data_IF_405485655425
#
_entry.id   IF_405485655425
#
_cell.length_a   1.000
_cell.length_b   1.000
_cell.length_c   1.000
_cell.angle_alpha   90.00
_cell.angle_beta   90.00
_cell.angle_gamma   90.00
#
_symmetry.space_group_name_H-M   'P 1'
#
loop_
_entity.id
_entity.type
_entity.pdbx_description
1 polymer ?
#
# COMPACT_ATOMS: atom_id res chain seq x y z
N UNK A 1 -16.92 17.17 10.89
CA UNK A 1 -15.94 17.71 11.74
C UNK A 1 -16.68 18.07 12.67
N UNK A 2 -16.69 17.73 14.15
CA UNK A 2 -16.80 19.05 15.39
C UNK A 2 -15.56 18.96 16.01
N UNK A 3 -15.11 20.36 16.64
CA UNK A 3 -14.31 20.55 17.73
C UNK A 3 -15.12 20.84 18.97
N UNK A 4 -14.46 19.92 19.89
CA UNK A 4 -15.21 20.37 21.48
C UNK A 4 -13.48 20.69 22.12
N UNK A 5 -14.37 21.57 23.20
CA UNK A 5 -13.74 22.29 23.98
C UNK A 5 -13.29 21.15 24.96
N UNK A 6 -12.02 20.84 25.68
CA UNK A 6 -11.52 19.64 26.53
C UNK A 6 -11.60 20.30 27.70
N UNK A 7 -11.90 21.22 28.30
CA UNK A 7 -12.63 21.91 29.53
C UNK A 7 -13.84 21.75 30.25
N UNK A 8 -14.93 22.10 28.98
CA UNK A 8 -16.10 22.15 28.94
C UNK A 8 -16.71 21.05 28.89
N UNK A 9 -16.46 20.41 28.20
CA UNK A 9 -16.83 18.50 27.54
C UNK A 9 -17.74 19.57 26.74
N UNK A 10 -18.32 20.17 25.52
CA UNK A 10 -18.92 20.92 24.88
C UNK A 10 -18.93 21.24 23.36
N UNK A 11 -19.22 21.16 22.34
CA UNK A 11 -19.03 21.12 21.28
C UNK A 11 -19.10 22.75 20.88
N UNK A 12 -17.77 22.89 20.28
CA UNK A 12 -17.72 24.43 20.08
C UNK A 12 -17.78 25.17 18.53
N UNK A 13 -17.74 23.98 17.40
CA UNK A 13 -17.59 24.44 16.30
C UNK A 13 -18.24 22.87 15.54
N UNK A 14 -18.97 22.89 14.76
CA UNK A 14 -19.34 21.85 13.88
C UNK A 14 -19.43 22.41 11.98
N UNK A 15 -18.88 21.87 11.63
CA UNK A 15 -18.84 21.61 9.83
C UNK A 15 -18.62 20.63 9.32
N UNK A 16 -19.29 20.43 7.77
CA UNK A 16 -19.27 19.25 7.02
C UNK A 16 -18.54 19.67 5.73
N UNK A 17 -17.60 19.39 5.17
CA UNK A 17 -17.06 19.82 4.55
C UNK A 17 -17.14 18.07 2.84
N UNK A 18 -17.94 18.74 1.82
CA UNK A 18 -17.83 17.81 0.63
C UNK A 18 -16.84 17.77 -0.41
N UNK A 19 -15.69 17.01 0.37
CA UNK A 19 -14.46 17.07 0.02
C UNK A 19 -14.87 16.06 -1.96
N UNK A 20 -15.70 15.46 -1.76
CA UNK A 20 -16.19 14.56 -3.04
C UNK A 20 -16.80 15.91 -4.59
N UNK A 21 -17.13 16.55 -4.22
CA UNK A 21 -17.84 17.32 -5.04
C UNK A 21 -16.38 18.97 -5.69
N UNK A 22 -16.41 18.99 -4.18
CA UNK A 22 -15.28 20.12 -3.79
C UNK A 22 -14.00 19.60 -3.36
N UNK A 23 -12.77 21.01 -3.39
CA UNK A 23 -11.57 21.04 -2.99
C UNK A 23 -11.37 20.73 -1.19
N UNK A 24 -10.96 20.64 -1.10
CA UNK A 24 -10.47 20.35 0.46
C UNK A 24 -10.10 21.92 1.69
N UNK A 25 -9.79 22.96 0.67
CA UNK A 25 -9.24 24.48 1.11
C UNK A 25 -10.04 25.01 2.15
N UNK A 26 -11.21 25.04 1.75
CA UNK A 26 -12.03 24.89 3.27
C UNK A 26 -11.56 24.24 4.26
N UNK A 27 -11.80 23.19 4.60
CA UNK A 27 -11.49 21.89 5.39
C UNK A 27 -10.01 22.51 6.34
N UNK A 28 -8.82 22.34 5.41
CA UNK A 28 -7.35 23.01 5.56
C UNK A 28 -7.58 24.21 6.66
N UNK A 29 -8.63 25.37 5.97
CA UNK A 29 -8.24 26.91 6.87
C UNK A 29 -9.21 26.69 7.94
N UNK A 30 -10.65 25.46 8.30
CA UNK A 30 -11.34 25.68 9.49
C UNK A 30 -9.63 24.38 10.28
N UNK A 31 -9.00 23.62 10.26
CA UNK A 31 -8.22 22.67 10.34
C UNK A 31 -7.43 23.93 11.19
N UNK A 32 -6.77 24.93 10.71
CA UNK A 32 -5.72 25.90 10.95
C UNK A 32 -6.40 26.92 11.72
N UNK A 33 -7.90 27.60 11.80
CA UNK A 33 -8.16 28.35 12.16
C UNK A 33 -8.77 28.54 13.35
N UNK A 34 -9.40 26.87 13.49
CA UNK A 34 -10.81 27.13 14.19
C UNK A 34 -10.59 25.54 15.37
N UNK A 35 -9.38 24.66 15.11
CA UNK A 35 -9.43 23.96 16.24
C UNK A 35 -7.79 24.21 16.88
N UNK A 36 -8.30 25.20 18.27
CA UNK A 36 -7.00 25.42 18.89
C UNK A 36 -6.25 24.30 19.55
N UNK A 37 -5.00 24.82 20.30
CA UNK A 37 -4.43 23.72 21.08
C UNK A 37 -5.24 23.70 21.93
N UNK A 38 -5.14 22.31 22.83
CA UNK A 38 -5.90 21.61 23.51
C UNK A 38 -7.52 21.06 23.38
N UNK A 39 -8.19 22.05 22.06
CA UNK A 39 -9.34 21.44 21.97
C UNK A 39 -9.26 19.76 21.00
N UNK A 40 -10.30 18.91 21.63
CA UNK A 40 -10.61 17.68 21.14
C UNK A 40 -11.23 18.03 19.59
N UNK A 41 -10.83 17.30 18.46
CA UNK A 41 -11.66 17.26 16.93
C UNK A 41 -11.67 15.75 17.10
N UNK A 42 -13.22 16.00 16.49
CA UNK A 42 -13.80 14.54 16.00
C UNK A 42 -13.50 15.10 14.53
N UNK A 43 -13.04 13.56 13.92
CA UNK A 43 -13.04 13.84 12.43
C UNK A 43 -14.24 12.63 12.24
N UNK A 44 -14.83 12.40 10.86
CA UNK A 44 -15.43 11.60 10.57
C UNK A 44 -15.89 11.49 9.02
N UNK A 45 -16.17 10.68 7.75
CA UNK A 45 -16.68 10.58 6.67
C UNK A 45 -18.26 10.19 7.02
N UNK A 46 -18.86 10.88 5.52
CA UNK A 46 -19.87 10.35 5.18
C UNK A 46 -19.96 9.86 4.13
N UNK A 47 -20.77 8.72 3.79
CA UNK A 47 -20.93 8.73 2.10
C UNK A 47 -19.48 8.94 1.24
N UNK A 48 -18.92 9.69 1.01
CA UNK A 48 -17.54 9.50 0.35
C UNK A 48 -16.66 11.26 0.32
N UNK A 49 -15.53 10.58 0.44
CA UNK A 49 -14.69 11.85 1.28
C UNK A 49 -13.08 12.09 0.50
N UNK A 50 -12.72 11.42 -0.78
CA UNK A 50 -11.32 10.98 -0.87
C UNK A 50 -11.56 11.64 -1.81
N UNK A 51 -11.98 11.60 -2.81
CA UNK A 51 -11.59 12.11 -4.55
C UNK A 51 -11.21 13.17 -4.19
N UNK A 52 -11.26 14.36 -3.74
CA UNK A 52 -10.76 15.86 -3.78
C UNK A 52 -10.10 16.19 -2.56
N UNK A 53 -9.71 15.05 -1.95
CA UNK A 53 -9.00 15.23 -0.97
C UNK A 53 -7.70 15.21 -0.87
N UNK A 54 -7.53 16.66 -0.98
CA UNK A 54 -6.00 17.69 -1.12
C UNK A 54 -4.87 17.06 -0.42
N UNK A 55 -3.41 17.17 -0.43
CA UNK A 55 -2.48 16.50 0.34
C UNK A 55 -2.00 17.02 1.25
N UNK A 56 -2.45 18.95 1.25
CA UNK A 56 -2.31 19.56 2.22
C UNK A 56 -3.33 19.21 3.66
N UNK A 57 -4.66 18.63 3.26
CA UNK A 57 -5.80 18.67 4.25
C UNK A 57 -5.15 17.09 4.80
N UNK A 58 -4.56 16.12 3.93
CA UNK A 58 -4.11 14.95 4.44
C UNK A 58 -3.07 14.72 5.38
N UNK A 59 -2.22 16.43 4.94
CA UNK A 59 -0.97 16.11 6.23
C UNK A 59 -1.53 17.16 7.35
N UNK A 60 -2.19 18.20 7.08
CA UNK A 60 -3.31 18.66 8.60
C UNK A 60 -3.36 17.55 9.43
N UNK A 61 -4.11 16.61 8.85
CA UNK A 61 -4.74 15.44 9.29
C UNK A 61 -3.81 14.75 10.18
N UNK A 62 -2.62 14.16 9.51
CA UNK A 62 -1.65 13.41 10.55
C UNK A 62 -1.00 14.39 11.36
N UNK A 63 -0.61 15.31 10.75
CA UNK A 63 -0.30 16.66 11.95
C UNK A 63 -0.94 16.71 13.57
N UNK A 64 -2.08 16.44 13.00
CA UNK A 64 -3.25 16.21 13.96
C UNK A 64 -3.78 14.54 14.59
N UNK A 65 -2.55 13.78 14.13
CA UNK A 65 -2.56 12.53 14.94
C UNK A 65 -3.06 11.71 13.85
N UNK A 66 -3.48 12.10 13.07
CA UNK A 66 -4.19 10.44 12.17
C UNK A 66 -3.19 9.65 11.55
N UNK A 67 -3.00 8.76 11.57
CA UNK A 67 -2.29 7.27 11.39
C UNK A 67 -2.67 6.60 9.73
N UNK A 68 -3.81 6.66 9.37
CA UNK A 68 -4.99 6.08 8.65
C UNK A 68 -5.25 7.45 7.64
N UNK A 69 -5.30 8.28 7.46
CA UNK A 69 -6.30 9.37 6.47
C UNK A 69 -5.63 8.95 4.76
N UNK A 70 -3.92 9.19 5.12
CA UNK A 70 -3.04 8.60 3.57
C UNK A 70 -3.94 7.26 2.91
N UNK A 71 -4.12 6.36 3.75
CA UNK A 71 -4.96 5.89 3.31
C UNK A 71 -6.87 5.15 2.76
N UNK A 72 -7.07 6.52 2.79
CA UNK A 72 -8.76 6.95 2.79
C UNK A 72 -8.99 6.75 1.43
N UNK A 73 -9.32 5.85 0.28
CA UNK A 73 -9.94 5.69 -0.31
C UNK A 73 -11.23 5.46 -0.53
N UNK A 74 -11.46 5.50 -1.99
CA UNK A 74 -13.57 5.78 -2.59
C UNK A 74 -14.29 5.16 -1.50
N UNK A 75 -15.22 5.63 -1.18
CA UNK A 75 -16.00 5.05 -0.06
C UNK A 75 -15.67 4.80 1.13
N UNK A 76 -14.33 4.74 1.47
CA UNK A 76 -14.06 3.95 2.74
C UNK A 76 -14.11 4.54 3.93
N UNK A 77 -14.69 4.65 4.87
CA UNK A 77 -15.31 4.96 6.26
C UNK A 77 -14.16 5.16 7.20
N UNK A 78 -14.13 6.28 7.63
CA UNK A 78 -13.07 6.62 8.38
C UNK A 78 -13.51 7.35 9.70
N UNK A 79 -13.19 7.18 11.18
CA UNK A 79 -12.75 8.35 11.73
C UNK A 79 -12.27 8.59 12.65
N UNK A 80 -11.50 9.78 13.20
CA UNK A 80 -10.84 10.31 14.10
C UNK A 80 -11.18 10.73 15.04
N UNK A 81 -11.00 10.60 16.68
CA UNK A 81 -10.95 11.81 17.59
C UNK A 81 -9.71 12.00 18.47
N UNK A 82 -9.12 12.80 18.14
CA UNK A 82 -7.66 13.50 18.72
C UNK A 82 -7.79 14.83 19.11
N UNK A 83 -6.63 15.26 19.67
CA UNK A 83 -6.21 16.54 20.31
C UNK A 83 -5.61 17.11 19.82
N UNK A 84 -5.42 18.86 19.55
CA UNK A 84 -4.61 19.42 18.83
C UNK A 84 -3.87 19.87 20.02
N UNK A 85 -2.21 19.57 19.55
CA UNK A 85 -0.66 19.65 20.30
C UNK A 85 -0.59 18.07 21.10
N UNK A 86 -1.61 16.96 20.65
CA UNK A 86 -1.00 15.84 20.98
C UNK A 86 0.21 15.72 20.24
N UNK A 87 1.38 14.56 20.86
CA UNK A 87 2.28 13.78 20.35
C UNK A 87 2.21 12.53 19.64
N UNK A 88 2.44 12.26 18.55
CA UNK A 88 2.40 11.20 18.15
C UNK A 88 0.75 10.36 17.45
N UNK A 89 0.35 9.02 17.20
CA UNK A 89 -0.64 8.52 16.41
C UNK A 89 -1.86 8.91 17.64
N UNK A 90 -3.19 9.06 17.20
CA UNK A 90 -4.64 9.17 17.89
C UNK A 90 -4.51 7.42 18.10
N UNK A 91 -5.09 6.83 19.29
CA UNK A 91 -5.21 5.32 19.50
C UNK A 91 -7.03 5.31 19.46
N UNK A 92 -7.64 6.68 18.57
CA UNK A 92 -8.78 6.82 18.58
C UNK A 92 -9.03 7.07 16.94
N UNK A 93 -9.02 5.85 16.23
CA UNK A 93 -8.63 5.84 14.83
C UNK A 93 -9.13 4.56 14.29
N UNK A 94 -9.92 4.65 13.09
CA UNK A 94 -10.39 3.33 12.38
C UNK A 94 -10.89 3.51 11.04
N UNK A 95 -10.12 2.86 9.91
CA UNK A 95 -10.73 3.48 9.00
C UNK A 95 -10.99 1.86 8.20
N UNK A 96 -12.08 1.71 7.91
CA UNK A 96 -12.66 0.66 6.87
C UNK A 96 -12.84 0.80 5.63
N UNK A 97 -11.89 0.45 5.11
CA UNK A 97 -11.99 -0.11 2.99
C UNK A 97 -13.07 -0.10 2.56
N UNK A 98 -13.78 0.48 1.34
CA UNK A 98 -15.26 -0.20 0.53
C UNK A 98 -14.64 -1.80 0.39
N UNK A 99 -15.53 -2.31 0.34
CA UNK A 99 -16.15 -3.81 -0.05
C UNK A 99 -16.65 -3.73 -1.21
N UNK A 100 -16.09 -4.01 -2.36
CA UNK A 100 -16.77 -4.26 -3.73
C UNK A 100 -17.35 -2.56 -4.69
N UNK A 101 -17.13 -2.13 -3.64
CA UNK A 101 -17.75 -0.79 -4.19
C UNK A 101 -18.73 -0.14 -3.18
N UNK A 102 -19.45 -0.88 -2.33
CA UNK A 102 -20.29 -0.74 -1.20
C UNK A 102 -19.59 -0.12 0.13
N UNK A 103 -20.16 0.78 1.00
CA UNK A 103 -19.79 0.91 2.00
C UNK A 103 -19.53 0.07 3.24
N UNK A 104 -18.46 0.68 4.33
CA UNK A 104 -18.62 -0.38 5.29
C UNK A 104 -18.41 0.30 6.10
N UNK A 105 -19.81 0.32 7.01
CA UNK A 105 -20.35 1.28 7.76
C UNK A 105 -19.49 0.44 9.36
N UNK A 106 -18.87 2.09 10.48
CA UNK A 106 -17.96 2.03 11.53
C UNK A 106 -19.70 2.58 12.64
N UNK A 107 -19.33 1.51 13.63
CA UNK A 107 -20.51 1.63 15.08
C UNK A 107 -19.54 1.29 15.72
N UNK A 108 -18.94 2.19 16.57
CA UNK A 108 -18.07 2.12 17.72
C UNK A 108 -18.84 3.55 19.20
N UNK A 109 -18.83 2.78 20.16
CA UNK A 109 -18.64 3.23 21.12
C UNK A 109 -17.15 3.01 21.96
N UNK A 110 -17.16 4.51 22.48
CA UNK A 110 -15.52 4.72 23.37
C UNK A 110 -15.47 5.51 24.25
N UNK A 111 -15.44 5.56 25.59
CA UNK A 111 -14.84 6.79 26.44
C UNK A 111 -13.41 7.54 26.11
N UNK A 112 -13.41 8.92 26.06
CA UNK A 112 -12.67 9.50 25.34
C UNK A 112 -11.68 10.50 26.57
N UNK A 113 -10.54 10.44 26.82
CA UNK A 113 -9.79 11.42 28.46
C UNK A 113 -10.24 12.45 27.76
N UNK A 114 -10.36 13.62 28.89
CA UNK A 114 -10.33 14.74 28.41
C UNK A 114 -9.02 15.94 27.87
N UNK A 115 -7.74 15.21 28.65
CA UNK A 115 -6.34 15.55 28.27
C UNK A 115 -5.67 14.25 27.13
N UNK A 116 -5.18 14.02 26.19
CA UNK A 116 -4.66 12.99 25.48
C UNK A 116 -2.92 13.23 26.05
N UNK A 117 -3.05 12.78 27.47
CA UNK A 117 -1.39 13.09 27.38
C UNK A 117 -0.36 12.72 26.79
N UNK A 118 0.64 13.05 26.93
CA UNK A 118 2.15 12.53 26.19
C UNK A 118 2.56 11.36 27.22
N UNK A 119 1.77 10.01 26.61
CA UNK A 119 2.19 9.41 27.05
C UNK A 119 3.39 8.86 26.86
N UNK A 120 3.89 8.72 28.57
CA UNK A 120 4.81 8.11 29.40
C UNK A 120 4.09 6.53 29.75
N UNK A 121 3.44 5.95 28.88
CA UNK A 121 2.83 4.46 28.56
C UNK A 121 4.48 3.98 28.10
N UNK A 122 5.10 2.71 28.52
CA UNK A 122 5.83 1.71 27.87
C UNK A 122 5.48 1.38 26.82
N UNK A 123 5.98 1.76 25.51
CA UNK A 123 5.82 1.36 24.46
C UNK A 123 5.66 -0.32 24.32
N UNK A 124 4.99 -1.25 23.88
CA UNK A 124 4.63 -2.16 24.15
C UNK A 124 3.83 -3.13 23.00
N UNK A 125 4.41 -3.98 22.47
CA UNK A 125 4.07 -5.05 21.05
C UNK A 125 2.50 -5.00 21.22
N UNK A 126 1.79 -5.16 20.48
CA UNK A 126 0.38 -5.87 19.83
C UNK A 126 0.07 -7.03 20.12
N UNK A 127 -1.41 -6.97 20.96
CA UNK A 127 -1.17 -8.58 21.78
C UNK A 127 -2.16 -9.48 20.41
N UNK A 128 -1.19 -10.25 21.08
CA UNK A 128 -1.45 -11.97 19.93
C UNK A 128 -2.91 -12.19 20.47
N UNK A 129 -4.15 -11.96 20.04
CA UNK A 129 -5.10 -12.40 19.89
C UNK A 129 -5.74 -13.72 19.32
N UNK A 130 -4.95 -13.72 18.58
CA UNK A 130 -5.17 -15.15 17.48
C UNK A 130 -4.31 -16.35 18.23
N UNK A 131 -5.36 -17.19 18.99
CA UNK A 131 -4.56 -17.92 19.51
C UNK A 131 -3.75 -19.64 19.00
N UNK A 132 -3.95 -19.56 17.81
CA UNK A 132 -3.52 -20.33 16.63
C UNK A 132 -2.35 -20.20 16.36
N UNK A 133 -1.84 -18.93 16.68
CA UNK A 133 -0.55 -18.17 16.04
C UNK A 133 0.09 -18.69 17.59
N UNK A 134 0.16 -18.89 18.81
CA UNK A 134 0.46 -19.08 19.44
C UNK A 134 1.76 -20.42 19.85
N UNK A 135 3.40 -19.96 19.30
CA UNK A 135 4.03 -20.93 19.16
C UNK A 135 4.85 -21.15 17.86
N UNK A 136 4.43 -20.28 17.07
CA UNK A 136 4.37 -20.25 15.50
C UNK A 136 6.22 -19.52 15.50
N UNK A 137 6.80 -20.22 14.85
CA UNK A 137 8.30 -19.93 14.69
C UNK A 137 8.59 -18.74 13.91
N UNK A 138 7.39 -18.19 13.18
CA UNK A 138 7.54 -16.88 12.28
C UNK A 138 7.86 -15.77 13.59
N UNK A 139 7.52 -15.81 15.01
CA UNK A 139 7.75 -14.91 16.24
C UNK A 139 9.33 -15.22 16.48
N UNK A 140 9.86 -15.95 16.34
CA UNK A 140 11.47 -16.38 16.71
C UNK A 140 12.23 -15.85 15.19
N UNK A 141 11.19 -15.64 14.32
CA UNK A 141 12.19 -15.05 13.10
C UNK A 141 13.10 -14.04 13.17
N UNK A 142 14.39 -13.32 12.82
CA UNK A 142 14.96 -12.35 12.80
C UNK A 142 14.72 -11.54 12.42
N UNK A 143 13.82 -10.04 12.14
CA UNK A 143 13.58 -8.86 11.65
C UNK A 143 14.40 -7.71 11.70
N UNK A 144 15.57 -7.62 10.26
CA UNK A 144 16.26 -6.75 10.11
C UNK A 144 15.42 -5.52 9.28
N UNK A 145 15.57 -4.14 9.83
CA UNK A 145 15.08 -3.06 9.54
C UNK A 145 16.51 -2.16 8.81
N UNK A 146 16.11 -1.82 7.42
CA UNK A 146 17.16 -1.07 7.33
C UNK A 146 17.21 0.45 7.17
N UNK A 147 17.66 1.08 8.47
CA UNK A 147 17.18 2.39 8.41
C UNK A 147 17.68 3.96 7.18
N UNK A 148 16.54 4.88 6.45
CA UNK A 148 17.19 5.79 6.00
C UNK A 148 17.83 7.16 6.94
N UNK A 149 17.74 8.11 5.90
CA UNK A 149 18.14 9.17 6.47
C UNK A 149 17.29 10.17 7.41
N UNK A 150 16.40 9.76 7.44
CA UNK A 150 15.00 10.57 8.17
C UNK A 150 14.13 9.49 9.21
N UNK A 151 14.71 10.43 10.56
CA UNK A 151 14.33 10.03 11.74
C UNK A 151 12.66 9.56 12.02
N UNK A 152 12.04 10.36 11.69
CA UNK A 152 10.33 10.57 11.72
C UNK A 152 10.24 8.97 10.95
N UNK A 153 10.78 8.92 9.66
CA UNK A 153 10.35 7.99 8.58
C UNK A 153 10.52 6.57 9.15
N UNK A 154 11.75 6.75 9.71
CA UNK A 154 12.65 5.36 10.96
C UNK A 154 11.30 4.56 11.97
N UNK A 155 10.87 6.14 12.55
CA UNK A 155 10.00 6.09 13.94
C UNK A 155 8.55 5.58 13.60
N UNK A 156 8.02 6.28 12.50
CA UNK A 156 7.01 5.21 11.64
C UNK A 156 7.25 4.05 11.38
N UNK A 157 7.78 3.56 11.17
CA UNK A 157 8.49 2.23 10.79
C UNK A 157 8.10 1.39 11.61
N UNK A 158 8.96 1.84 13.10
CA UNK A 158 9.19 0.92 14.16
C UNK A 158 7.47 0.92 15.28
N UNK A 159 7.32 2.11 14.92
CA UNK A 159 5.75 1.75 15.19
C UNK A 159 4.54 1.07 14.81
N UNK A 160 4.36 0.59 13.18
CA UNK A 160 3.95 -0.26 12.52
C UNK A 160 4.19 -1.50 12.82
N UNK A 161 5.79 -2.13 12.76
CA UNK A 161 6.13 -3.27 13.48
C UNK A 161 5.89 -3.55 14.80
N UNK A 162 5.92 -2.77 15.92
CA UNK A 162 5.51 -2.85 17.32
C UNK A 162 4.10 -2.92 17.27
N UNK A 163 3.38 -2.96 16.33
CA UNK A 163 1.65 -2.60 16.17
C UNK A 163 1.60 -3.90 15.77
N UNK A 164 2.40 -4.83 15.00
CA UNK A 164 2.11 -5.97 14.49
C UNK A 164 1.69 -7.13 15.85
N UNK A 165 0.62 -7.85 15.70
CA UNK A 165 0.09 -8.82 17.11
C UNK A 165 1.39 -10.21 17.11
N UNK A 166 2.13 -10.01 18.00
CA UNK A 166 2.90 -11.38 18.15
C UNK A 166 4.12 -11.04 17.91
N UNK A 167 4.70 -10.01 17.57
CA UNK A 167 5.78 -9.11 17.03
C UNK A 167 6.74 -9.23 18.60
N UNK A 168 8.20 -10.33 18.83
CA UNK A 168 9.06 -10.15 19.52
C UNK A 168 10.19 -8.77 19.87
N UNK A 169 10.22 -7.93 20.54
CA UNK A 169 11.26 -6.92 20.18
C UNK A 169 12.89 -7.05 20.29
N UNK A 170 13.02 -7.99 20.91
CA UNK A 170 14.24 -8.87 20.90
C UNK A 170 14.77 -9.76 19.77
N UNK A 171 14.06 -9.58 18.64
CA UNK A 171 14.67 -10.07 17.28
C UNK A 171 14.12 -9.45 16.31
N UNK A 172 14.05 -8.14 16.72
CA UNK A 172 14.41 -6.99 15.63
C UNK A 172 15.42 -6.16 16.29
N UNK A 173 16.09 -6.05 14.64
CA UNK A 173 17.50 -5.39 14.47
C UNK A 173 17.31 -3.90 13.50
N UNK A 174 17.51 -3.08 14.40
CA UNK A 174 17.52 -1.66 13.75
C UNK A 174 18.76 -1.53 12.68
N UNK A 175 18.99 -1.67 11.76
CA UNK A 175 20.71 -1.39 11.22
C UNK A 175 20.61 0.07 10.51
N UNK A 176 21.95 0.66 10.69
CA UNK A 176 21.79 2.46 10.29
C UNK A 176 23.28 3.03 10.13
N UNK A 177 23.30 3.93 9.34
CA UNK A 177 24.47 4.50 9.05
C UNK A 177 24.56 5.30 10.16
N UNK A 178 25.81 6.32 11.14
CA UNK A 178 25.76 6.85 12.31
C UNK A 178 26.17 7.79 11.71
N UNK A 179 26.75 8.42 10.67
CA UNK A 179 26.82 9.71 9.64
C UNK A 179 25.63 10.06 9.26
N UNK A 180 25.09 9.33 8.59
CA UNK A 180 23.53 9.52 8.17
C UNK A 180 22.64 9.79 9.18
N UNK A 181 22.33 8.97 9.85
CA UNK A 181 21.26 9.06 10.59
C UNK A 181 21.71 9.39 12.37
N UNK A 182 21.38 10.08 12.94
CA UNK A 182 21.76 10.41 14.43
C UNK A 182 21.01 9.79 15.23
N UNK A 183 20.77 9.79 16.71
CA UNK A 183 19.62 9.05 17.70
C UNK A 183 18.97 8.10 17.52
N UNK A 184 19.20 6.97 16.25
CA UNK A 184 18.42 5.48 16.41
C UNK A 184 19.12 4.63 17.41
N UNK A 185 19.90 4.63 18.48
CA UNK A 185 20.37 3.64 19.16
C UNK A 185 19.38 4.20 20.51
N UNK A 186 18.83 5.44 20.43
CA UNK A 186 17.95 5.79 21.58
C UNK A 186 16.43 5.57 21.27
N UNK A 187 16.08 5.77 20.30
CA UNK A 187 14.96 5.36 19.52
C UNK A 187 14.48 3.79 19.47
N UNK A 188 15.68 2.76 19.13
CA UNK A 188 15.41 1.54 19.64
C UNK A 188 15.24 1.34 20.93
N UNK A 189 16.17 2.14 21.28
CA UNK A 189 16.35 1.83 23.14
C UNK A 189 14.19 2.19 23.80
N UNK A 190 13.92 3.12 23.59
CA UNK A 190 12.31 3.51 23.57
C UNK A 190 11.21 2.73 23.53
N UNK A 191 11.79 1.16 21.96
CA UNK A 191 11.11 0.71 21.22
C UNK A 191 11.35 -0.82 21.92
N UNK A 192 12.63 -0.67 22.69
CA UNK A 192 13.08 -2.31 23.00
C UNK A 192 13.30 -3.16 22.29
N UNK A 193 14.10 -2.20 20.53
CA UNK A 193 14.44 -3.37 19.45
C UNK A 193 15.84 -3.08 19.88
N UNK A 194 17.26 -3.71 19.15
CA UNK A 194 18.64 -3.99 19.07
C UNK A 194 18.95 -2.96 18.04
N UNK A 195 19.84 -2.48 18.01
CA UNK A 195 20.59 -1.43 17.15
C UNK A 195 21.94 -1.68 16.72
N UNK A 196 22.12 -1.41 15.32
CA UNK A 196 23.23 -1.84 14.91
C UNK A 196 23.90 -1.04 13.89
N UNK A 197 25.30 -0.71 14.14
CA UNK A 197 25.67 0.85 13.22
C UNK A 197 26.16 -0.43 12.19
N UNK A 198 26.24 0.14 10.97
CA UNK A 198 26.84 -0.09 9.79
C UNK A 198 27.65 1.17 9.17
N UNK A 199 28.91 1.51 8.19
CA UNK A 199 29.67 2.06 7.45
C UNK A 199 29.06 2.06 5.87
N UNK A 200 28.33 1.07 5.44
CA UNK A 200 28.06 0.67 4.00
C UNK A 200 26.96 1.96 3.44
N UNK A 201 26.95 2.47 2.48
CA UNK A 201 25.93 3.14 1.69
C UNK A 201 24.94 2.73 1.21
N UNK A 202 24.07 3.64 0.86
CA UNK A 202 23.04 2.92 -0.38
C UNK A 202 22.01 1.86 -0.16
N UNK A 203 20.92 2.32 -0.40
CA UNK A 203 19.83 0.97 -1.12
C UNK A 203 18.06 0.97 -1.00
N UNK A 204 17.59 1.74 -2.24
CA UNK A 204 16.36 1.80 -2.97
C UNK A 204 15.69 1.41 -4.14
N UNK A 205 14.49 0.78 -4.12
CA UNK A 205 13.62 0.55 -5.03
C UNK A 205 12.38 0.80 -5.35
N UNK A 206 11.77 0.22 -6.74
CA UNK A 206 10.44 0.32 -6.73
C UNK A 206 9.45 -0.48 -7.73
N UNK A 207 8.12 -0.35 -7.67
CA UNK A 207 7.09 -1.19 -7.88
C UNK A 207 5.79 -1.28 -8.58
N UNK A 208 4.99 -2.39 -9.26
CA UNK A 208 4.11 -2.65 -9.80
C UNK A 208 3.00 -4.12 -9.72
N UNK A 209 1.81 -4.22 -9.87
CA UNK A 209 0.42 -3.77 -9.69
C UNK A 209 -0.34 -4.85 -8.61
N UNK A 210 -1.46 -4.43 -8.22
CA UNK A 210 -1.85 -5.21 -7.13
C UNK A 210 -3.41 -5.20 -7.23
N UNK A 211 -4.35 -5.96 -6.79
CA UNK A 211 -5.97 -5.93 -6.81
C UNK A 211 -7.06 -6.60 -5.50
N UNK A 212 -6.40 -7.90 -5.03
CA UNK A 212 -7.06 -8.87 -3.73
C UNK A 212 -5.97 -8.92 -2.96
N UNK A 213 -7.01 -8.82 -1.58
CA UNK A 213 -6.03 -9.25 -0.95
C UNK A 213 -6.11 -10.60 -0.25
N UNK A 214 -6.71 -11.53 -0.77
CA UNK A 214 -6.62 -13.04 -0.12
C UNK A 214 -5.37 -13.97 -1.38
N UNK A 215 -5.26 -13.19 -2.27
CA UNK A 215 -4.18 -14.43 -3.00
C UNK A 215 -2.75 -14.01 -3.26
N UNK A 216 -1.77 -15.07 -3.48
CA UNK A 216 -0.50 -15.04 -3.50
C UNK A 216 0.05 -15.80 -4.79
N UNK A 217 0.97 -15.36 -5.47
CA UNK A 217 1.65 -15.75 -6.78
C UNK A 217 2.68 -16.30 -6.58
N UNK A 218 3.77 -16.82 -7.47
CA UNK A 218 4.93 -16.98 -7.67
C UNK A 218 5.27 -16.30 -8.79
N UNK A 219 6.98 -15.53 -8.75
CA UNK A 219 7.29 -14.80 -9.40
C UNK A 219 8.75 -15.07 -9.30
N UNK A 220 9.41 -15.31 -10.79
CA UNK A 220 10.85 -15.10 -11.20
C UNK A 220 11.25 -14.09 -10.75
N UNK A 221 10.94 -12.89 -10.14
CA UNK A 221 11.69 -11.30 -9.92
C UNK A 221 11.86 -11.01 -8.63
N UNK A 222 12.46 -10.19 -8.22
CA UNK A 222 12.88 -9.45 -6.63
C UNK A 222 12.01 -8.53 -6.60
N UNK A 223 10.90 -8.58 -5.97
CA UNK A 223 10.46 -7.47 -5.66
C UNK A 223 10.83 -6.09 -4.83
N UNK A 224 11.81 -6.85 -3.75
CA UNK A 224 12.35 -6.00 -2.78
C UNK A 224 11.20 -5.00 -1.48
N UNK A 225 11.69 -4.39 -1.02
CA UNK A 225 10.77 -3.17 0.06
C UNK A 225 10.84 -4.27 1.23
N UNK A 226 10.04 -5.34 1.44
CA UNK A 226 10.28 -6.36 2.62
C UNK A 226 10.18 -7.78 1.86
N UNK A 227 11.19 -8.58 2.76
CA UNK A 227 10.82 -10.03 1.73
C UNK A 227 11.76 -10.79 3.10
N UNK A 228 11.35 -12.28 3.11
CA UNK A 228 12.00 -13.18 4.09
C UNK A 228 13.33 -13.50 2.98
N UNK A 229 14.70 -13.68 3.29
CA UNK A 229 15.68 -14.44 2.89
C UNK A 229 16.11 -16.13 3.69
N UNK A 230 15.76 -17.11 3.47
CA UNK A 230 16.81 -18.29 3.71
C UNK A 230 18.22 -18.24 4.14
N UNK A 231 18.48 -17.73 5.70
CA UNK A 231 19.65 -17.82 5.56
C UNK A 231 20.84 -18.21 5.28
N UNK A 232 20.48 -19.63 4.73
CA UNK A 232 21.96 -20.90 4.10
C UNK A 232 22.00 -20.42 2.79
N UNK A 233 20.59 -20.28 2.25
CA UNK A 233 21.23 -19.55 0.80
C UNK A 233 21.80 -18.34 0.97
N UNK A 234 21.40 -16.86 1.66
CA UNK A 234 22.56 -16.11 1.98
C UNK A 234 23.64 -16.06 2.28
N UNK A 235 24.06 -17.02 3.10
CA UNK A 235 25.45 -17.48 3.28
C UNK A 235 26.25 -18.14 2.48
N UNK A 236 25.62 -18.91 1.47
CA UNK A 236 26.50 -19.99 0.73
C UNK A 236 26.63 -19.12 -0.74
N UNK A 237 25.67 -18.23 -1.47
CA UNK A 237 25.36 -17.95 -2.75
C UNK A 237 25.58 -16.75 -2.71
N UNK A 238 24.89 -15.63 -1.91
CA UNK A 238 25.05 -14.66 -1.62
C UNK A 238 25.90 -13.84 -1.22
N UNK A 239 26.20 -14.18 -0.13
CA UNK A 239 27.19 -13.21 -0.03
C UNK A 239 29.03 -13.57 -0.10
N UNK A 240 29.10 -14.38 -0.92
CA UNK A 240 30.72 -15.01 -1.48
C UNK A 240 30.59 -13.82 -2.34
N UNK A 241 28.81 -13.68 -3.34
CA UNK A 241 29.07 -12.94 -4.67
C UNK A 241 28.78 -11.12 -4.72
N UNK A 242 28.81 -10.61 -3.15
CA UNK A 242 27.97 -9.11 -3.17
C UNK A 242 28.91 -8.63 -3.89
N UNK A 243 29.78 -8.68 -3.96
CA UNK A 243 31.42 -7.81 -4.52
C UNK A 243 31.02 -7.62 -6.56
N UNK A 244 30.42 -8.76 -7.15
CA UNK A 244 30.26 -8.85 -8.19
C UNK A 244 28.62 -8.24 -8.66
N UNK A 245 27.40 -8.94 -7.70
CA UNK A 245 26.01 -7.70 -7.76
C UNK A 245 26.05 -6.66 -7.37
N UNK A 246 26.75 -6.03 -6.21
CA UNK A 246 26.59 -4.98 -5.43
C UNK A 246 27.18 -3.63 -6.23
N UNK A 247 27.67 -3.74 -7.43
CA UNK A 247 28.22 -2.30 -8.31
C UNK A 247 26.76 -1.49 -9.05
N UNK A 248 25.49 -2.18 -9.28
CA UNK A 248 24.72 -1.39 -9.28
C UNK A 248 23.33 -1.08 -8.52
N UNK A 249 22.86 -0.39 -8.67
CA UNK A 249 21.60 0.04 -7.85
C UNK A 249 20.94 -1.32 -7.20
N UNK A 250 20.16 -1.27 -6.04
CA UNK A 250 19.52 -2.11 -5.98
C UNK A 250 19.68 -3.75 -5.88
N UNK A 251 18.56 -4.62 -6.50
CA UNK A 251 18.58 -6.09 -6.76
C UNK A 251 19.16 -5.87 -8.37
N UNK A 252 19.16 -5.29 -9.25
CA UNK A 252 19.59 -5.25 -10.77
C UNK A 252 20.48 -6.14 -10.74
N UNK A 253 21.37 -6.25 -10.29
CA UNK A 253 23.20 -6.26 -10.43
C UNK A 253 22.72 -7.95 -9.43
N UNK A 254 22.10 -8.41 -9.25
CA UNK A 254 21.80 -10.36 -8.81
C UNK A 254 21.14 -10.87 -10.26
N UNK A 255 20.39 -10.18 -11.11
CA UNK A 255 19.59 -10.74 -11.89
C UNK A 255 20.61 -10.81 -13.11
N UNK A 256 21.93 -10.64 -13.71
CA UNK A 256 22.92 -10.11 -14.37
C UNK A 256 24.16 -11.80 -13.71
N UNK A 257 24.03 -11.99 -12.47
CA UNK A 257 24.30 -13.68 -12.08
C UNK A 257 23.94 -14.33 -12.77
N UNK A 258 22.17 -14.07 -13.29
CA UNK A 258 21.41 -15.37 -14.05
C UNK A 258 20.33 -15.13 -13.03
N UNK A 259 19.24 -15.47 -13.40
CA UNK A 259 17.64 -15.99 -12.48
C UNK A 259 18.30 -17.62 -12.00
N UNK A 260 18.41 -17.48 -11.30
CA UNK A 260 18.59 -18.81 -10.45
C UNK A 260 17.56 -20.35 -10.56
N UNK A 261 16.85 -19.92 -11.98
CA UNK A 261 15.50 -21.18 -11.66
C UNK A 261 14.58 -20.72 -10.58
N UNK A 262 14.31 -19.96 -9.68
CA UNK A 262 13.39 -19.30 -8.36
C UNK A 262 12.79 -18.66 -8.88
N UNK A 263 11.76 -18.72 -7.97
CA UNK A 263 10.80 -17.57 -7.56
C UNK A 263 10.57 -17.54 -6.41
N UNK A 264 9.85 -16.15 -6.33
CA UNK A 264 9.57 -15.89 -4.67
C UNK A 264 7.82 -16.24 -4.59
N UNK A 265 7.30 -16.36 -3.88
CA UNK A 265 5.83 -15.92 -3.67
C UNK A 265 5.71 -14.78 -3.28
N UNK A 266 4.76 -13.87 -3.71
CA UNK A 266 3.93 -12.68 -3.62
C UNK A 266 2.85 -12.47 -3.20
N UNK A 267 2.31 -11.96 -2.08
CA UNK A 267 0.85 -12.15 -2.43
C UNK A 267 0.56 -10.90 -3.41
N UNK A 268 -0.79 -10.62 -3.99
CA UNK A 268 -1.51 -9.42 -4.76
C UNK A 268 -1.60 -8.06 -4.12
N UNK A 269 -2.49 -8.28 -3.18
CA UNK A 269 -2.42 -6.47 -2.46
C UNK A 269 -1.25 -6.95 -1.44
N UNK A 270 -0.20 -6.18 -1.41
CA UNK A 270 1.12 -5.48 -0.60
C UNK A 270 0.46 -5.71 0.88
N UNK A 271 1.23 -6.51 1.52
CA UNK A 271 1.08 -6.20 3.34
C UNK A 271 2.30 -5.04 3.33
N UNK A 272 2.85 -4.22 2.86
CA UNK A 272 3.71 -3.46 3.01
C UNK A 272 3.06 -2.74 2.43
N UNK A 273 3.18 -1.05 2.99
CA UNK A 273 2.74 0.40 2.36
C UNK A 273 4.59 1.48 2.34
N UNK A 274 4.40 1.29 0.98
CA UNK A 274 6.00 2.73 1.06
C UNK A 274 5.10 4.07 0.82
N UNK A 275 5.21 4.54 2.04
CA UNK A 275 4.87 6.22 2.19
C UNK A 275 5.38 6.81 0.52
N UNK A 276 4.68 7.35 0.38
CA UNK A 276 5.56 8.59 -1.00
C UNK A 276 7.05 9.13 0.04
N UNK A 277 8.22 9.60 -0.90
CA UNK A 277 9.28 9.97 -0.53
C UNK A 277 8.66 11.86 -0.13
N UNK A 278 8.56 12.44 0.37
CA UNK A 278 8.68 13.94 -0.15
C UNK A 278 9.38 14.51 -1.30
N UNK A 279 8.68 15.65 -1.85
CA UNK A 279 8.95 16.07 -3.37
C UNK A 279 10.59 16.70 -3.17
N UNK A 280 11.32 16.06 -1.95
CA UNK A 280 12.58 17.18 -2.32
C UNK A 280 13.72 15.98 -2.76
N UNK A 281 13.21 14.63 -2.90
CA UNK A 281 14.25 13.09 -2.89
C UNK A 281 14.06 12.77 -4.35
N UNK A 282 13.48 12.92 -5.33
CA UNK A 282 13.74 12.84 -6.69
C UNK A 282 12.69 13.52 -7.92
N UNK A 283 13.64 14.10 -9.09
CA UNK A 283 12.78 15.14 -9.74
C UNK A 283 12.03 14.08 -10.34
N UNK A 284 11.07 13.45 -10.22
CA UNK A 284 10.09 12.50 -10.80
C UNK A 284 8.76 13.35 -11.53
N UNK A 285 9.22 13.14 -13.15
CA UNK A 285 8.06 14.04 -13.85
C UNK A 285 6.80 13.21 -13.34
N UNK A 286 5.57 14.41 -13.47
CA UNK A 286 4.08 14.33 -13.49
C UNK A 286 3.76 12.81 -13.83
N UNK A 287 3.94 12.82 -15.35
CA UNK A 287 3.48 11.03 -15.50
C UNK A 287 4.07 9.98 -14.67
N UNK A 288 5.70 9.66 -13.86
CA UNK A 288 6.20 8.64 -13.32
C UNK A 288 5.71 8.86 -11.94
N UNK A 289 5.13 10.49 -11.45
CA UNK A 289 4.49 10.14 -9.77
C UNK A 289 3.16 9.58 -10.14
N UNK A 290 2.69 10.29 -11.20
CA UNK A 290 1.46 9.34 -11.17
C UNK A 290 1.03 7.88 -11.82
N UNK A 291 2.02 7.29 -11.96
CA UNK A 291 2.28 5.78 -12.74
C UNK A 291 2.79 4.89 -11.07
N UNK A 292 3.85 5.70 -10.49
CA UNK A 292 4.25 4.95 -9.52
C UNK A 292 4.47 5.56 -8.45
N UNK A 293 3.84 6.82 -7.89
CA UNK A 293 4.53 7.60 -6.67
C UNK A 293 2.91 7.51 -5.91
N UNK A 294 1.99 7.50 -6.55
CA UNK A 294 0.58 7.07 -5.86
C UNK A 294 0.59 6.27 -4.98
N UNK A 295 -0.05 6.13 -4.28
CA UNK A 295 -0.53 5.15 -2.79
C UNK A 295 -1.22 4.20 -3.42
N UNK A 296 -0.55 2.96 -2.99
CA UNK A 296 -1.27 1.66 -3.64
C UNK A 296 -1.92 0.83 -2.22
N UNK A 297 -2.85 0.27 -2.68
CA UNK A 297 -3.25 -1.06 -2.13
C UNK A 297 -2.97 -1.67 -1.06
N UNK A 298 -2.43 -0.89 -0.14
CA UNK A 298 -2.29 -2.24 1.05
C UNK A 298 -3.16 -2.92 1.78
N UNK A 299 -2.81 -4.30 2.12
CA UNK A 299 -3.74 -5.10 3.21
C UNK A 299 -3.88 -4.23 4.43
N UNK A 300 -5.10 -3.92 5.26
CA UNK A 300 -4.96 -3.26 6.75
C UNK A 300 -5.60 -4.38 7.17
N UNK A 301 -6.32 -5.72 6.68
CA UNK A 301 -6.65 -6.72 7.28
C UNK A 301 -5.81 -7.51 7.81
N UNK A 302 -5.57 -7.45 9.20
CA UNK A 302 -4.71 -8.45 10.36
C UNK A 302 -4.72 -9.81 10.05
N UNK A 303 -5.99 -10.16 9.77
CA UNK A 303 -6.58 -11.41 9.70
C UNK A 303 -6.96 -11.91 8.71
N UNK A 304 -6.92 -11.74 7.41
CA UNK A 304 -7.46 -12.24 6.20
C UNK A 304 -6.55 -13.71 6.01
N UNK A 305 -7.38 -14.99 6.34
CA UNK A 305 -6.59 -15.80 5.38
C UNK A 305 -6.22 -16.22 4.30
N UNK A 306 -5.63 -16.69 3.68
CA UNK A 306 -4.49 -16.75 2.01
C UNK A 306 -5.22 -18.19 1.72
N UNK A 307 -6.27 -17.79 0.58
CA UNK A 307 -6.83 -18.58 -0.10
C UNK A 307 -5.66 -19.64 -0.74
N UNK A 308 -6.04 -21.17 -0.47
CA UNK A 308 -4.60 -22.14 -1.30
C UNK A 308 -3.71 -22.02 -1.01
N UNK A 309 -2.65 -21.65 -0.15
CA UNK A 309 -1.90 -21.42 0.67
C UNK A 309 -0.30 -22.72 0.17
N UNK A 310 -1.34 -23.91 0.21
CA UNK A 310 -0.74 -25.01 0.19
C UNK A 310 -1.00 -25.65 -1.53
N UNK A 311 -1.16 -24.31 -2.60
CA UNK A 311 -1.21 -24.84 -4.08
C UNK A 311 0.54 -24.24 -4.55
N UNK A 312 0.96 -23.74 -3.74
CA UNK A 312 2.22 -22.56 -3.88
C UNK A 312 3.61 -23.45 -4.32
N UNK A 313 2.96 -25.07 -4.34
CA UNK A 313 4.11 -25.45 -4.57
C UNK A 313 4.49 -25.86 -5.84
N UNK A 314 5.67 -25.59 -6.70
CA UNK A 314 5.83 -25.84 -8.11
C UNK A 314 4.68 -26.64 -8.88
N UNK A 315 4.69 -27.82 -8.74
CA UNK A 315 3.78 -28.56 -9.23
C UNK A 315 2.65 -28.61 -9.52
N UNK A 316 1.69 -28.18 -7.78
CA UNK A 316 0.58 -27.84 -7.49
C UNK A 316 0.47 -26.43 -8.50
N UNK A 317 1.44 -25.28 -8.08
CA UNK A 317 0.79 -24.17 -8.90
C UNK A 317 0.65 -24.23 -10.46
N UNK A 318 1.77 -25.36 -11.12
CA UNK A 318 1.72 -25.40 -12.36
C UNK A 318 0.25 -26.10 -12.32
N UNK A 319 -0.70 -27.16 -12.00
CA UNK A 319 -1.59 -27.36 -12.08
C UNK A 319 -2.44 -26.55 -11.83
N UNK A 320 -2.22 -25.56 -11.23
CA UNK A 320 -3.46 -24.65 -10.59
C UNK A 320 -3.28 -23.80 -11.93
N UNK A 321 -2.47 -23.54 -12.00
CA UNK A 321 -2.54 -22.27 -13.76
C UNK A 321 -2.96 -23.17 -14.59
N UNK A 322 -3.02 -24.35 -14.95
CA UNK A 322 -3.45 -25.13 -15.54
C UNK A 322 -4.96 -24.93 -15.86
N UNK A 323 -5.57 -25.28 -14.40
CA UNK A 323 -7.22 -24.95 -14.23
C UNK A 323 -7.44 -23.95 -14.56
N UNK A 324 -6.77 -22.58 -14.17
CA UNK A 324 -7.05 -21.39 -14.32
C UNK A 324 -7.25 -21.08 -15.94
N UNK A 325 -6.12 -21.68 -16.20
CA UNK A 325 -6.27 -21.28 -17.82
C UNK A 325 -7.78 -22.08 -18.60
N UNK A 326 -7.31 -23.75 -18.00
CA UNK A 326 -9.00 -23.91 -18.77
C UNK A 326 -10.23 -23.42 -18.50
N UNK A 327 -10.67 -23.03 -17.31
CA UNK A 327 -11.25 -22.20 -17.04
C UNK A 327 -11.52 -21.11 -17.34
N UNK A 328 -10.74 -20.13 -17.61
CA UNK A 328 -10.91 -18.54 -17.90
C UNK A 328 -11.54 -18.89 -19.56
N UNK A 329 -12.67 -17.83 -19.85
CA UNK A 329 -12.94 -18.10 -21.07
C UNK A 329 -11.82 -17.32 -21.58
N UNK A 330 -11.24 -17.37 -22.61
CA UNK A 330 -10.04 -17.18 -23.10
C UNK A 330 -10.60 -16.78 -24.42
N UNK A 331 -11.15 -16.06 -24.93
CA UNK A 331 -11.36 -16.11 -26.41
C UNK A 331 -9.92 -15.68 -27.45
N UNK A 332 -9.51 -17.23 -27.59
CA UNK A 332 -9.09 -16.66 -28.32
C UNK A 332 -8.89 -15.68 -29.43
N UNK A 333 -8.20 -14.59 -29.98
CA UNK A 333 -8.54 -14.10 -31.41
C UNK A 333 -7.81 -14.65 -32.15
N UNK A 334 -8.57 -15.62 -33.21
CA UNK A 334 -8.01 -15.87 -34.20
C UNK A 334 -8.37 -15.42 -35.74
N UNK A 335 -7.84 -13.82 -35.52
CA UNK A 335 -8.24 -13.19 -36.99
C UNK A 335 -7.45 -14.25 -38.01
N UNK A 336 -7.73 -14.62 -38.77
CA UNK A 336 -7.31 -15.33 -40.19
C UNK A 336 -7.10 -13.87 -40.73
N UNK A 337 -5.59 -14.20 -41.93
CA UNK A 337 -5.27 -13.20 -42.86
C UNK A 337 -6.10 -13.14 -43.98
N UNK A 338 -6.88 -13.64 -44.08
CA UNK A 338 -8.31 -13.45 -45.13
C UNK A 338 -9.34 -12.95 -44.35
N UNK A 339 -9.57 -12.41 -43.09
CA UNK A 339 -10.57 -11.60 -42.08
C UNK A 339 -9.74 -10.21 -42.20
N UNK A 340 -8.68 -9.70 -42.01
CA UNK A 340 -8.18 -8.90 -42.20
C UNK A 340 -8.20 -8.08 -43.38
N UNK A 341 -7.84 -9.28 -44.90
CA UNK A 341 -7.54 -9.14 -46.22
C UNK A 341 -9.16 -8.43 -46.77
N UNK A 342 -10.32 -9.33 -46.24
CA UNK A 342 -11.45 -8.95 -46.55
C UNK A 342 -11.99 -7.48 -46.00
N UNK A 343 -11.45 -6.84 -45.16
CA UNK A 343 -11.84 -5.79 -44.71
C UNK A 343 -11.18 -4.76 -45.39
N UNK A 344 -9.80 -5.09 -45.95
CA UNK A 344 -8.79 -3.86 -45.89
C UNK A 344 -9.03 -4.11 -48.06
N UNK A 345 -9.79 -4.49 -48.44
CA UNK A 345 -10.38 -4.83 -49.56
C UNK A 345 -11.34 -3.87 -49.79
N UNK A 346 -12.15 -3.86 -48.87
CA UNK A 346 -13.51 -2.67 -49.16
C UNK A 346 -13.14 -1.36 -49.17
N UNK A 347 -12.97 -0.81 -50.27
CA UNK A 347 -12.20 0.59 -50.27
C UNK A 347 -13.83 1.28 -49.53
N UNK A 348 -14.18 1.12 -49.06
CA UNK A 348 -15.46 2.15 -47.94
C UNK A 348 -15.41 1.79 -46.38
N UNK A 349 -14.36 0.87 -46.54
CA UNK A 349 -13.96 0.80 -45.09
C UNK A 349 -13.07 1.70 -44.32
N UNK A 350 -13.74 2.68 -42.99
CA UNK A 350 -12.92 3.49 -42.80
C UNK A 350 -12.26 3.15 -41.16
N UNK A 351 -13.40 2.30 -40.71
CA UNK A 351 -12.56 1.96 -38.80
C UNK A 351 -12.67 0.25 -39.21
N UNK A 352 -11.81 -0.06 -38.61
CA UNK A 352 -11.77 -1.80 -37.73
C UNK A 352 -11.86 -1.63 -36.47
N UNK A 353 -12.70 -1.96 -36.40
CA UNK A 353 -13.93 -2.31 -34.57
C UNK A 353 -13.63 -3.88 -34.18
N UNK A 354 -12.74 -4.60 -33.43
CA UNK A 354 -13.32 -5.43 -32.47
C UNK A 354 -14.68 -5.16 -31.62
N UNK A 355 -15.68 -6.38 -31.84
CA UNK A 355 -17.01 -6.60 -31.35
C UNK A 355 -16.77 -7.71 -30.20
N UNK A 356 -16.94 -7.10 -29.29
CA UNK A 356 -17.21 -7.96 -27.95
C UNK A 356 -19.09 -8.53 -27.30
N UNK A 357 -19.25 -8.91 -28.28
CA UNK A 357 -20.57 -9.74 -28.47
C UNK A 357 -20.22 -11.04 -27.66
N UNK A 358 -21.63 -11.88 -27.75
CA UNK A 358 -21.38 -12.97 -27.17
C UNK A 358 -19.70 -14.56 -27.99
N UNK A 359 -19.89 -13.66 -28.84
CA UNK A 359 -18.53 -14.39 -29.36
C UNK A 359 -17.55 -13.25 -30.12
N UNK A 360 -16.39 -12.52 -30.13
CA UNK A 360 -15.96 -11.45 -30.26
C UNK A 360 -15.58 -11.51 -31.51
N UNK A 361 -16.07 -10.58 -32.44
CA UNK A 361 -15.86 -10.89 -33.66
C UNK A 361 -15.55 -9.49 -34.81
N UNK A 362 -14.11 -9.35 -35.91
CA UNK A 362 -13.81 -7.75 -36.26
C UNK A 362 -15.17 -7.61 -37.08
N UNK A 363 -15.96 -6.28 -36.91
CA UNK A 363 -16.78 -5.42 -37.66
C UNK A 363 -16.10 -4.42 -38.54
N UNK A 364 -15.95 -4.38 -39.54
CA UNK A 364 -15.31 -3.03 -40.59
C UNK A 364 -16.37 -1.81 -40.83
N UNK A 365 -16.64 -1.10 -40.44
CA UNK A 365 -17.71 -0.01 -40.12
C UNK A 365 -17.45 1.05 -40.85
N UNK A 366 -18.76 1.17 -41.87
CA UNK A 366 -18.71 2.63 -42.62
C UNK A 366 -19.23 3.71 -41.64
N UNK A 367 -19.00 5.09 -41.98
CA UNK A 367 -19.17 6.29 -41.20
C UNK A 367 -20.29 6.76 -41.83
N UNK A 368 -21.38 6.90 -40.52
CA UNK A 368 -22.83 7.31 -40.75
C UNK A 368 -24.07 6.60 -40.10
N UNK A 369 -23.96 6.54 -38.99
CA UNK A 369 -25.12 6.15 -37.97
C UNK A 369 -25.03 6.48 -36.29
N UNK A 370 -25.12 7.41 -35.77
CA UNK A 370 -25.73 6.91 -34.27
C UNK A 370 -24.36 8.17 -33.49
N UNK A 371 -24.67 8.77 -32.84
CA UNK A 371 -23.70 9.07 -31.69
C UNK A 371 -23.92 8.61 -30.62
N UNK A 372 -23.02 7.33 -30.57
CA UNK A 372 -22.47 6.92 -28.91
C UNK A 372 -20.71 7.47 -28.70
N UNK A 373 -20.82 8.40 -28.01
CA UNK A 373 -19.39 8.86 -27.13
C UNK A 373 -19.15 7.75 -26.52
N UNK A 374 -18.18 6.39 -27.38
CA UNK A 374 -17.62 5.46 -26.09
C UNK A 374 -16.88 6.20 -25.16
N UNK A 375 -17.38 6.64 -23.74
CA UNK A 375 -16.08 6.95 -22.85
C UNK A 375 -15.39 6.03 -22.59
N UNK A 376 -14.19 5.93 -22.85
CA UNK A 376 -13.30 5.62 -22.12
C UNK A 376 -13.20 5.17 -20.98
N UNK A 377 -13.92 4.80 -19.95
CA UNK A 377 -13.38 4.40 -18.19
C UNK A 377 -12.05 4.14 -18.52
N UNK A 378 -10.85 4.34 -17.96
CA UNK A 378 -9.80 4.38 -17.40
C UNK A 378 -9.61 2.79 -16.56
N UNK A 379 -10.80 2.76 -15.58
CA UNK A 379 -10.20 2.08 -14.17
C UNK A 379 -10.30 0.60 -14.96
N UNK A 380 -10.03 -0.27 -15.44
CA UNK A 380 -9.82 -1.64 -15.80
C UNK A 380 -8.92 -1.92 -17.12
N UNK A 381 -7.71 -2.01 -17.49
CA UNK A 381 -7.29 -2.74 -18.98
C UNK A 381 -6.24 -3.58 -18.20
N UNK A 382 -6.14 -5.07 -17.60
CA UNK A 382 -5.21 -5.48 -17.14
C UNK A 382 -4.96 -6.44 -18.86
N UNK A 383 -3.21 -5.46 -19.32
CA UNK A 383 -3.06 -6.82 -20.74
C UNK A 383 -2.16 -6.75 -20.48
N UNK A 384 -2.24 -8.17 -20.43
CA UNK A 384 -0.77 -9.50 -20.39
C UNK A 384 -0.21 -9.27 -21.50
N UNK A 385 0.66 -8.87 -21.93
CA UNK A 385 1.28 -8.91 -23.31
C UNK A 385 2.78 -10.32 -23.04
N UNK A 386 2.13 -11.48 -22.93
CA UNK A 386 3.08 -12.26 -23.44
C UNK A 386 3.58 -12.84 -24.64
N UNK A 387 5.00 -11.84 -24.87
CA UNK A 387 5.87 -12.35 -26.29
C UNK A 387 6.72 -13.81 -25.66
N UNK A 388 6.74 -14.76 -26.79
CA UNK A 388 7.74 -15.45 -27.01
C UNK A 388 9.10 -15.17 -27.56
#
# INVERSE_FOLDING_TARGET
MVVVDSHRMKPVNARHFDTYAMDSSEMELFLMREVREGDILIAMTFDEASRNLGVMAKNLLADLGSSQIQNLQFRGQWFMISQRGMKGFSPYETLKASKGGLWSPIDEHMCVPRHFDQRNVPLKPAILTNRQLVGSAMFMTPIMVIAGESLSTLTLTLETILSQPGIQPRYVVVVYNPEVIKDVTQLCQLFGFNAKATTEKEYYSFPNVSSRADLVYRVEDFPGQAFTIRMATYMKELKPNMKQCCNKRGWEGWLELGRWEREMVVPDVSRVLRRPLGSDLEPVTPLIHALFHRLRATNLEMTSPLSNADTLTSDRYESHLLELLNSSHAHVISLTKEDINACALNESTTNLKLVFDDKVSLRCTLHGAGHDRIRWHEDSMSMFWTLL
#
